data_IF_324987841776
#
_entry.id   IF_324987841776
#
_cell.length_a   1.000
_cell.length_b   1.000
_cell.length_c   1.000
_cell.angle_alpha   90.00
_cell.angle_beta   90.00
_cell.angle_gamma   90.00
#
_symmetry.space_group_name_H-M   'P 1'
#
loop_
_entity.id
_entity.type
_entity.pdbx_description
1 polymer ?
#
# COMPACT_ATOMS: atom_id res chain seq x y z
N UNK A 1 -18.74 -23.37 -0.85
CA UNK A 1 -19.12 -21.56 -1.06
C UNK A 1 -18.71 -21.53 -2.80
N UNK A 2 -19.73 -20.99 -3.20
CA UNK A 2 -19.97 -20.42 -4.54
C UNK A 2 -18.38 -19.47 -4.29
N UNK A 3 -17.26 -19.60 -5.30
CA UNK A 3 -16.22 -18.20 -5.34
C UNK A 3 -16.73 -17.24 -5.58
N UNK A 4 -16.17 -16.25 -5.35
CA UNK A 4 -16.38 -14.58 -5.34
C UNK A 4 -16.09 -14.17 -6.83
N UNK A 5 -16.70 -13.36 -7.22
CA UNK A 5 -16.11 -12.70 -8.77
C UNK A 5 -14.68 -12.22 -8.76
N UNK A 6 -13.39 -12.45 -9.83
CA UNK A 6 -12.62 -11.45 -9.76
C UNK A 6 -12.93 -10.20 -9.70
N UNK A 7 -12.49 -9.49 -8.85
CA UNK A 7 -12.56 -7.95 -8.31
C UNK A 7 -11.56 -6.88 -9.07
N UNK A 8 -10.46 -7.93 -9.04
CA UNK A 8 -9.26 -7.59 -9.84
C UNK A 8 -8.43 -8.61 -10.75
N UNK A 9 -7.68 -8.17 -12.11
CA UNK A 9 -7.37 -8.81 -12.91
C UNK A 9 -5.11 -8.45 -12.37
N UNK A 10 -4.79 -9.69 -11.83
CA UNK A 10 -3.69 -9.60 -10.87
C UNK A 10 -2.73 -9.55 -12.14
N UNK A 11 -2.71 -10.40 -13.15
CA UNK A 11 -1.55 -10.10 -14.06
C UNK A 11 -1.68 -8.49 -14.76
N UNK A 12 -2.54 -8.08 -15.00
CA UNK A 12 -2.73 -6.69 -15.40
C UNK A 12 -1.48 -6.11 -14.37
N UNK A 13 -2.26 -6.47 -12.68
CA UNK A 13 -1.72 -5.47 -11.80
C UNK A 13 0.07 -5.79 -11.69
N UNK A 14 0.57 -6.98 -11.92
CA UNK A 14 1.79 -7.69 -12.01
C UNK A 14 2.55 -7.20 -13.38
N UNK A 15 1.90 -6.01 -14.49
CA UNK A 15 1.94 -5.79 -15.81
C UNK A 15 2.31 -4.11 -15.13
N UNK A 16 1.65 -3.89 -14.22
CA UNK A 16 1.37 -2.39 -14.07
C UNK A 16 3.01 -1.29 -14.35
N UNK A 17 2.76 -0.17 -15.20
CA UNK A 17 4.18 1.03 -15.23
C UNK A 17 3.72 1.78 -14.94
N UNK A 18 2.93 2.26 -14.24
CA UNK A 18 2.82 3.78 -13.59
C UNK A 18 3.12 3.31 -11.98
N UNK A 19 3.99 4.01 -11.89
CA UNK A 19 4.86 4.18 -9.96
C UNK A 19 3.60 4.43 -8.99
N UNK A 20 3.75 3.37 -7.72
CA UNK A 20 3.05 3.23 -7.39
C UNK A 20 3.23 3.02 -5.81
N UNK A 21 2.48 4.10 -5.13
CA UNK A 21 3.11 3.90 -3.43
C UNK A 21 2.26 3.47 -2.30
N UNK A 22 2.69 3.18 -1.14
CA UNK A 22 1.91 2.65 -0.40
C UNK A 22 1.65 2.72 1.27
N UNK A 23 1.33 3.14 1.90
CA UNK A 23 1.39 2.99 3.29
C UNK A 23 0.72 1.50 3.68
N UNK A 24 2.00 0.94 4.50
CA UNK A 24 1.12 -0.28 5.24
C UNK A 24 1.31 0.05 6.69
N UNK A 25 0.29 0.16 8.35
CA UNK A 25 0.58 0.17 9.23
C UNK A 25 0.88 -0.98 9.80
N UNK A 26 1.75 -0.71 10.92
CA UNK A 26 2.49 -1.81 11.55
C UNK A 26 1.41 -2.81 12.12
N UNK A 27 0.41 -2.51 12.61
CA UNK A 27 -0.58 -2.94 13.88
C UNK A 27 -1.79 -2.21 13.87
N UNK A 28 -1.91 -2.34 12.00
CA UNK A 28 -3.72 -2.13 11.41
C UNK A 28 -4.79 -2.88 11.97
N UNK A 29 -5.76 -2.03 13.02
CA UNK A 29 -6.64 -2.87 13.43
C UNK A 29 -7.77 -3.83 12.58
N UNK A 30 -7.86 -3.33 11.29
CA UNK A 30 -9.06 -3.66 10.01
C UNK A 30 -7.92 -5.01 9.49
N UNK A 31 -6.46 -4.81 9.06
CA UNK A 31 -5.94 -5.25 8.04
C UNK A 31 -4.74 -5.74 8.64
N UNK A 32 -4.42 -7.18 8.03
CA UNK A 32 -3.36 -7.79 8.66
C UNK A 32 -2.54 -7.68 7.62
N UNK A 33 -1.43 -7.11 8.69
CA UNK A 33 0.15 -7.11 7.78
C UNK A 33 0.56 -7.83 6.58
N UNK A 34 0.72 -8.55 7.03
CA UNK A 34 1.59 -9.80 5.85
C UNK A 34 0.75 -10.33 4.46
N UNK A 35 -0.65 -9.95 4.76
CA UNK A 35 -1.47 -9.29 3.39
C UNK A 35 -1.44 -8.60 2.90
N UNK A 36 -1.09 -7.67 3.28
CA UNK A 36 -0.67 -6.21 2.53
C UNK A 36 0.48 -6.28 2.42
N UNK A 37 1.70 -6.70 2.86
CA UNK A 37 2.91 -6.78 2.53
C UNK A 37 2.30 -8.00 0.70
N UNK A 38 2.01 -9.05 1.15
CA UNK A 38 2.07 -9.62 0.03
C UNK A 38 1.27 -9.28 -1.25
N UNK A 39 0.34 -8.38 -1.19
CA UNK A 39 -0.65 -7.78 -2.04
C UNK A 39 0.23 -6.88 -2.66
N UNK A 40 1.33 -5.71 -1.98
CA UNK A 40 2.46 -5.11 -2.21
C UNK A 40 3.41 -5.58 -2.97
N UNK A 41 3.50 -6.92 -2.94
CA UNK A 41 4.65 -7.73 -3.47
C UNK A 41 4.02 -8.15 -5.01
N UNK A 42 2.69 -8.28 -5.35
CA UNK A 42 2.15 -8.86 -6.56
C UNK A 42 1.99 -7.35 -7.22
N UNK A 43 1.97 -6.08 -7.03
CA UNK A 43 1.59 -4.74 -8.11
C UNK A 43 2.97 -4.47 -8.83
N UNK A 44 3.60 -4.59 -9.69
CA UNK A 44 4.52 -3.82 -10.11
C UNK A 44 4.79 -2.37 -9.66
N UNK A 45 6.08 -2.20 -9.38
CA UNK A 45 6.45 -0.73 -9.42
C UNK A 45 6.02 -0.56 -7.95
N UNK A 46 5.52 -0.69 -7.47
CA UNK A 46 4.85 -0.57 -5.59
C UNK A 46 5.97 -0.47 -4.54
N UNK A 47 5.87 0.78 -4.20
CA UNK A 47 7.21 1.32 -3.23
C UNK A 47 6.26 1.51 -1.79
N UNK A 48 6.19 0.01 -1.03
CA UNK A 48 5.73 0.16 0.32
C UNK A 48 6.24 0.75 1.47
N UNK A 49 5.72 1.59 2.32
CA UNK A 49 6.24 2.11 3.35
C UNK A 49 5.69 1.72 4.74
N UNK A 50 6.37 0.98 5.63
CA UNK A 50 5.78 0.17 6.47
C UNK A 50 6.20 1.11 8.08
N UNK A 51 5.42 1.19 8.46
CA UNK A 51 5.10 1.94 9.88
C UNK A 51 4.84 1.98 10.92
N UNK A 52 5.46 1.95 11.93
CA UNK A 52 4.36 2.10 13.43
C UNK A 52 3.98 3.41 13.87
N UNK A 53 4.56 4.36 13.31
CA UNK A 53 4.07 5.80 13.81
C UNK A 53 2.42 6.27 13.54
N UNK A 54 1.96 5.21 13.12
CA UNK A 54 0.61 5.72 12.90
C UNK A 54 -0.84 4.51 12.62
N UNK A 55 -1.60 4.55 12.36
CA UNK A 55 -2.81 3.87 12.70
C UNK A 55 -3.47 3.71 11.41
N UNK A 56 -4.58 2.94 11.16
CA UNK A 56 -5.49 3.21 10.07
C UNK A 56 -5.81 4.51 9.44
N UNK A 57 -6.14 5.34 10.49
CA UNK A 57 -6.58 6.51 10.30
C UNK A 57 -5.48 7.27 10.02
N UNK A 58 -4.34 7.46 9.73
CA UNK A 58 -2.78 7.99 9.94
C UNK A 58 -2.91 8.79 8.44
N UNK A 59 -3.51 8.85 7.66
CA UNK A 59 -3.92 9.45 6.25
C UNK A 59 -4.39 10.76 6.88
N UNK A 60 -5.42 11.02 7.72
CA UNK A 60 -5.81 11.78 8.07
C UNK A 60 -5.38 12.65 9.82
N UNK A 61 -4.96 12.39 10.13
CA UNK A 61 -4.32 12.34 11.57
C UNK A 61 -2.81 12.70 11.54
N UNK A 62 -2.01 12.30 10.86
CA UNK A 62 -0.72 13.18 10.60
C UNK A 62 -0.49 14.39 9.53
N UNK A 63 -1.81 15.44 9.95
CA UNK A 63 -1.70 16.19 9.49
C UNK A 63 -0.96 16.65 8.25
N UNK A 64 -0.78 15.54 7.31
CA UNK A 64 -0.35 15.50 5.69
C UNK A 64 1.22 14.78 5.92
N UNK A 65 1.60 14.25 7.00
CA UNK A 65 3.19 14.01 6.65
C UNK A 65 2.57 12.52 6.19
N UNK A 66 1.78 11.63 6.30
CA UNK A 66 1.80 10.25 5.48
C UNK A 66 1.66 10.79 3.86
N UNK A 67 1.03 11.60 3.76
CA UNK A 67 0.67 12.31 2.01
C UNK A 67 2.36 12.71 1.58
N UNK A 68 3.11 13.55 1.91
CA UNK A 68 4.12 13.91 1.65
C UNK A 68 4.95 12.60 1.64
N UNK A 69 4.98 11.81 2.49
CA UNK A 69 5.70 10.50 2.69
C UNK A 69 5.47 9.30 1.10
N UNK A 70 4.42 9.65 0.89
CA UNK A 70 4.00 8.74 -0.49
C UNK A 70 4.31 9.27 -1.50
N UNK A 71 4.08 10.60 -1.57
CA UNK A 71 4.69 11.57 -2.83
C UNK A 71 6.45 11.54 -3.70
N UNK A 72 7.19 11.48 -2.02
CA UNK A 72 8.59 11.43 -1.90
C UNK A 72 9.08 10.37 -2.20
N UNK A 73 8.42 9.11 -1.83
CA UNK A 73 8.48 7.78 -2.22
C UNK A 73 8.23 7.51 -3.76
N UNK A 74 7.78 8.03 -4.57
CA UNK A 74 6.98 8.43 -5.99
C UNK A 74 8.39 8.88 -6.38
N UNK A 75 9.03 10.47 -6.07
CA UNK A 75 9.66 10.63 -6.79
C UNK A 75 11.22 10.46 -6.47
N UNK A 76 11.71 9.24 -5.67
CA UNK A 76 12.67 8.74 -5.90
C UNK A 76 14.34 9.59 -4.61
N UNK A 77 13.38 10.65 -3.59
CA UNK A 77 14.39 10.66 -2.97
C UNK A 77 14.47 10.00 -1.70
N UNK A 78 15.52 9.82 -1.71
CA UNK A 78 16.15 8.69 -0.36
C UNK A 78 15.32 9.25 1.18
#
# INVERSE_FOLDING_TARGET
>A
MAARPALYDVDRLGANTVPVAAAIYQDDMYLDRDLAIGTAGAIRGLRPWITDAYQHDGLRTSGGAVLDQLISLLHGTP
#
